data_IF_529091553442
#
_entry.id   IF_529091553442
#
_cell.length_a   1.000
_cell.length_b   1.000
_cell.length_c   1.000
_cell.angle_alpha   90.00
_cell.angle_beta   90.00
_cell.angle_gamma   90.00
#
_symmetry.space_group_name_H-M   'P 1'
#
loop_
_entity.id
_entity.type
_entity.pdbx_description
1 polymer ?
#
# COMPACT_ATOMS: atom_id res chain seq x y z
N UNK A 1 10.83 71.55 -1.88
CA UNK A 1 10.56 71.70 -0.51
C UNK A 1 9.48 70.26 -0.42
N UNK A 2 9.24 69.99 0.74
CA UNK A 2 8.94 68.91 0.93
C UNK A 2 8.16 67.81 1.79
N UNK A 3 8.04 66.23 2.11
CA UNK A 3 7.18 66.10 3.12
C UNK A 3 6.19 64.89 2.57
N UNK A 4 5.62 63.98 3.12
CA UNK A 4 6.34 62.89 4.21
C UNK A 4 5.68 61.93 4.12
N UNK A 5 7.02 60.56 4.46
CA UNK A 5 6.38 58.88 4.51
C UNK A 5 6.18 59.11 6.02
N UNK A 6 5.60 57.86 6.61
CA UNK A 6 6.18 57.20 7.10
C UNK A 6 5.96 55.61 6.42
N UNK A 7 6.24 54.58 6.45
CA UNK A 7 6.73 53.20 6.91
C UNK A 7 5.67 52.85 7.73
N UNK A 8 5.55 51.26 7.78
CA UNK A 8 6.35 50.13 7.43
C UNK A 8 5.84 48.77 8.04
N UNK A 9 6.32 47.10 7.20
CA UNK A 9 6.42 46.10 8.22
C UNK A 9 5.23 45.33 7.77
N UNK A 10 4.96 44.21 7.68
CA UNK A 10 5.64 43.36 7.71
C UNK A 10 4.90 41.65 7.18
N UNK A 11 5.62 40.85 6.26
CA UNK A 11 5.66 38.91 6.54
C UNK A 11 4.00 38.62 6.94
N UNK A 12 4.09 38.00 6.43
CA UNK A 12 2.73 36.49 7.32
C UNK A 12 3.84 35.42 7.45
N UNK A 13 3.67 34.01 7.94
CA UNK A 13 2.49 33.79 8.23
C UNK A 13 2.30 33.32 9.58
N UNK A 14 0.67 32.35 9.98
CA UNK A 14 0.15 31.34 10.71
C UNK A 14 1.09 31.11 12.58
N UNK A 15 0.39 30.67 13.62
CA UNK A 15 -0.15 29.42 13.72
C UNK A 15 -1.52 29.43 14.60
N UNK A 16 -2.84 28.97 14.49
CA UNK A 16 -3.28 28.32 14.84
C UNK A 16 -3.79 27.96 16.54
N UNK A 17 -4.85 27.74 16.86
CA UNK A 17 -5.14 27.65 18.34
C UNK A 17 -6.79 27.32 17.90
N UNK A 18 -6.96 26.34 18.51
CA UNK A 18 -8.45 26.24 19.37
C UNK A 18 -8.33 24.87 20.12
N UNK A 19 -7.40 24.96 21.37
CA UNK A 19 -7.92 24.94 22.80
C UNK A 19 -8.59 23.93 22.90
N UNK A 20 -9.03 22.49 23.53
CA UNK A 20 -8.18 22.27 24.92
C UNK A 20 -10.42 22.04 25.33
N UNK A 21 -11.27 21.22 25.84
CA UNK A 21 -10.51 20.34 26.90
C UNK A 21 -11.17 19.05 27.17
N UNK A 22 -11.32 17.73 27.07
CA UNK A 22 -10.80 17.10 28.55
C UNK A 22 -11.77 16.26 28.74
N UNK A 23 -12.26 15.04 28.99
CA UNK A 23 -12.62 14.42 30.22
C UNK A 23 -12.66 12.57 29.94
N UNK A 24 -11.23 12.03 30.15
CA UNK A 24 -11.26 11.55 31.55
C UNK A 24 -12.04 9.81 31.12
N UNK A 25 -11.32 8.79 31.09
CA UNK A 25 -11.84 7.59 31.46
C UNK A 25 -10.20 6.25 31.24
N UNK A 26 -9.70 6.24 32.41
CA UNK A 26 -9.07 4.63 32.49
C UNK A 26 -9.40 4.49 32.71
N UNK A 27 -8.77 3.17 32.49
CA UNK A 27 -8.70 1.33 32.65
C UNK A 27 -7.95 0.89 31.39
N UNK A 28 -6.69 0.41 32.49
CA UNK A 28 -6.08 -0.61 31.90
C UNK A 28 -6.41 -2.04 32.24
N UNK A 29 -6.98 -3.18 31.86
CA UNK A 29 -6.26 -4.31 32.02
C UNK A 29 -5.64 -4.90 31.14
N UNK A 30 -4.10 -5.23 30.86
CA UNK A 30 -3.43 -6.47 30.41
C UNK A 30 -3.53 -7.59 31.60
N UNK A 31 -3.98 -8.34 31.50
CA UNK A 31 -3.02 -9.74 31.85
C UNK A 31 -3.20 -11.16 31.01
N UNK A 32 -1.74 -11.48 30.61
CA UNK A 32 -1.28 -12.86 30.43
C UNK A 32 -1.80 -13.60 31.30
N UNK A 33 -2.87 -14.54 30.61
CA UNK A 33 -2.36 -16.12 30.81
C UNK A 33 -2.59 -17.09 30.00
N UNK A 34 -1.82 -18.04 29.50
CA UNK A 34 -2.12 -19.17 28.67
C UNK A 34 -3.46 -20.06 29.43
N UNK A 35 -4.12 -20.89 28.54
CA UNK A 35 -4.25 -22.33 28.62
C UNK A 35 -5.47 -22.52 26.76
N UNK A 36 -4.92 -23.90 26.95
CA UNK A 36 -5.39 -24.69 25.72
C UNK A 36 -6.67 -25.38 26.48
N UNK A 37 -7.77 -25.94 25.32
CA UNK A 37 -8.12 -27.08 25.19
C UNK A 37 -9.57 -26.60 24.84
N UNK A 38 -10.27 -27.50 23.14
CA UNK A 38 -11.27 -28.34 23.82
C UNK A 38 -12.78 -28.04 24.07
N UNK A 39 -14.06 -27.65 23.22
CA UNK A 39 -14.77 -28.83 22.33
C UNK A 39 -16.03 -28.14 22.19
N UNK A 40 -16.73 -28.94 21.23
CA UNK A 40 -17.81 -29.12 20.33
C UNK A 40 -18.79 -28.53 20.83
N UNK A 41 -19.65 -27.54 20.09
CA UNK A 41 -20.77 -27.28 20.43
C UNK A 41 -21.57 -26.40 18.78
N UNK A 42 -21.55 -28.02 17.86
CA UNK A 42 -22.78 -28.23 16.87
C UNK A 42 -24.34 -27.27 17.14
N UNK A 43 -24.46 -26.30 16.40
CA UNK A 43 -25.40 -25.42 16.02
C UNK A 43 -25.87 -25.29 14.56
N UNK A 44 -26.60 -26.52 13.96
CA UNK A 44 -26.88 -25.88 12.98
C UNK A 44 -27.75 -24.63 13.22
N UNK A 45 -27.51 -23.85 12.43
CA UNK A 45 -28.63 -22.40 12.30
C UNK A 45 -28.11 -21.77 10.66
N UNK A 46 -28.70 -22.85 9.91
CA UNK A 46 -29.00 -22.14 8.52
C UNK A 46 -28.00 -20.72 8.39
N UNK A 47 -26.37 -20.99 8.17
CA UNK A 47 -25.65 -19.98 7.16
C UNK A 47 -26.37 -20.00 5.78
N UNK A 48 -27.60 -18.92 5.44
CA UNK A 48 -27.19 -18.33 3.89
C UNK A 48 -25.51 -18.09 3.93
N UNK A 49 -25.23 -18.71 2.87
CA UNK A 49 -23.87 -18.62 2.46
C UNK A 49 -23.57 -17.14 2.00
N UNK A 50 -23.27 -16.28 3.11
CA UNK A 50 -22.32 -14.70 2.26
C UNK A 50 -21.35 -15.46 1.90
N UNK A 51 -21.40 -15.21 0.35
CA UNK A 51 -20.24 -15.18 0.27
C UNK A 51 -19.29 -14.37 0.37
N UNK A 52 -17.99 -15.09 1.18
CA UNK A 52 -17.19 -14.07 2.09
C UNK A 52 -16.04 -13.35 0.77
N UNK A 53 -16.24 -12.09 0.99
CA UNK A 53 -15.43 -10.94 0.06
C UNK A 53 -14.30 -11.46 0.22
N UNK A 54 -13.73 -11.84 -0.77
CA UNK A 54 -12.30 -12.03 -0.76
C UNK A 54 -11.25 -10.81 -0.16
N UNK A 55 -10.78 -10.99 0.88
CA UNK A 55 -9.94 -9.73 0.85
C UNK A 55 -8.77 -9.24 0.43
N UNK A 56 -8.75 -8.05 0.35
CA UNK A 56 -8.27 -7.55 -0.94
C UNK A 56 -7.12 -6.70 -0.06
N UNK A 57 -5.61 -7.42 -0.38
CA UNK A 57 -4.08 -6.98 0.11
C UNK A 57 -3.81 -6.12 -0.84
N UNK A 58 -2.86 -4.72 -0.56
CA UNK A 58 -2.54 -4.08 -1.28
C UNK A 58 -0.96 -3.84 -0.94
N UNK A 59 -0.44 -4.18 -2.02
CA UNK A 59 1.76 -4.06 -1.91
C UNK A 59 1.46 -3.13 -2.81
N UNK A 60 2.60 -2.27 -2.07
CA UNK A 60 3.62 -1.36 -2.96
C UNK A 60 4.49 -1.66 -3.75
N UNK A 61 5.08 -2.12 -5.00
CA UNK A 61 6.35 -1.70 -5.41
C UNK A 61 7.22 -1.04 -6.11
N UNK A 62 8.24 -1.11 -5.66
CA UNK A 62 9.17 0.14 -6.48
C UNK A 62 9.91 -0.89 -7.61
N UNK A 63 9.95 -0.20 -8.77
CA UNK A 63 10.37 -1.10 -10.16
C UNK A 63 11.52 0.17 -10.39
N UNK A 64 12.92 -0.36 -11.00
CA UNK A 64 13.71 0.17 -12.20
C UNK A 64 12.91 1.07 -12.85
N UNK A 65 13.50 1.89 -13.33
CA UNK A 65 12.95 2.31 -15.02
C UNK A 65 12.61 1.93 -16.43
N UNK A 66 13.51 0.68 -16.61
CA UNK A 66 12.99 0.04 -17.30
C UNK A 66 11.78 -1.02 -17.51
N UNK A 67 12.07 -1.51 -16.33
CA UNK A 67 10.94 -2.85 -16.46
C UNK A 67 9.50 -1.91 -16.03
N UNK A 68 9.60 -0.67 -15.53
CA UNK A 68 8.38 0.08 -15.35
C UNK A 68 7.49 0.51 -16.87
N UNK A 69 8.65 0.61 -17.94
CA UNK A 69 8.03 0.96 -18.84
C UNK A 69 7.84 -0.06 -19.91
N UNK A 70 8.26 -1.21 -19.26
CA UNK A 70 7.56 -3.22 -20.27
C UNK A 70 5.93 -2.89 -19.97
N UNK A 71 5.69 -2.51 -18.68
CA UNK A 71 4.72 -2.06 -17.80
C UNK A 71 3.64 -1.18 -18.77
N UNK A 72 3.83 -0.25 -19.11
CA UNK A 72 3.53 0.81 -19.98
C UNK A 72 3.12 -0.08 -21.62
N UNK A 73 4.38 -0.64 -22.02
CA UNK A 73 4.07 -1.06 -23.02
C UNK A 73 3.26 -2.14 -23.16
N UNK A 74 3.31 -3.34 -22.53
CA UNK A 74 2.34 -4.52 -22.39
C UNK A 74 0.91 -3.84 -22.44
N UNK A 75 0.32 -2.73 -21.40
CA UNK A 75 -0.79 -1.85 -21.55
C UNK A 75 -1.37 -1.47 -23.31
N UNK A 76 -0.28 -0.61 -23.34
CA UNK A 76 -0.72 0.05 -24.70
C UNK A 76 -0.38 -1.23 -25.91
N UNK A 77 -0.11 -2.49 -25.61
CA UNK A 77 0.07 -3.58 -27.05
C UNK A 77 -2.17 -4.26 -26.78
N UNK A 78 -2.03 -4.71 -24.95
CA UNK A 78 -3.75 -5.36 -24.63
C UNK A 78 -4.38 -4.14 -25.24
N UNK A 79 -4.34 -2.85 -25.37
CA UNK A 79 -5.38 -1.74 -25.58
C UNK A 79 -5.54 -1.61 -27.74
N UNK A 80 -3.95 -2.07 -27.94
CA UNK A 80 -4.12 -2.23 -29.81
C UNK A 80 -4.93 -3.49 -29.86
N UNK A 81 -5.37 -4.43 -28.94
CA UNK A 81 -6.34 -5.70 -29.07
C UNK A 81 -7.63 -5.32 -28.66
N UNK A 82 -7.67 -4.30 -28.67
CA UNK A 82 -9.35 -3.74 -28.14
C UNK A 82 -9.12 -3.70 -26.26
N UNK A 83 -8.51 -4.65 -25.59
CA UNK A 83 -8.53 -4.90 -23.92
C UNK A 83 -7.80 -3.64 -23.24
N UNK A 84 -8.64 -3.40 -22.23
CA UNK A 84 -8.67 -2.42 -21.76
C UNK A 84 -8.08 -2.51 -20.28
N UNK A 85 -6.64 -2.72 -19.77
CA UNK A 85 -6.07 -3.16 -18.66
C UNK A 85 -5.50 -2.18 -17.57
N UNK A 86 -5.66 -2.35 -16.50
CA UNK A 86 -4.83 -1.83 -15.63
C UNK A 86 -3.37 -1.96 -15.02
N UNK A 87 -2.69 -1.32 -14.21
CA UNK A 87 -1.21 -2.13 -13.94
C UNK A 87 -1.18 -3.26 -13.54
N UNK A 88 -2.30 -2.95 -12.06
CA UNK A 88 -2.25 -4.00 -11.12
C UNK A 88 -2.66 -5.86 -11.45
N UNK A 89 -3.72 -5.38 -12.92
CA UNK A 89 -4.16 -6.28 -13.77
C UNK A 89 -2.53 -7.09 -14.80
N UNK A 90 -1.84 -6.25 -14.94
CA UNK A 90 -0.97 -7.03 -15.72
C UNK A 90 0.01 -7.26 -14.86
N UNK A 91 0.10 -7.11 -13.61
CA UNK A 91 1.21 -7.66 -12.93
C UNK A 91 0.42 -9.35 -12.35
N UNK A 92 -0.98 -8.83 -11.65
CA UNK A 92 -1.77 -10.08 -11.34
C UNK A 92 -1.62 -11.33 -12.71
N UNK A 93 -1.68 -11.22 -13.94
CA UNK A 93 -1.38 -11.88 -14.75
C UNK A 93 -0.36 -12.25 -14.90
N UNK A 94 1.02 -11.63 -15.02
CA UNK A 94 2.43 -11.70 -14.95
C UNK A 94 2.72 -13.09 -13.84
N UNK A 95 2.27 -12.97 -12.57
CA UNK A 95 1.81 -14.12 -11.28
C UNK A 95 1.27 -14.99 -12.19
N UNK A 96 0.40 -14.81 -12.27
CA UNK A 96 -0.81 -16.22 -13.16
C UNK A 96 0.19 -16.75 -14.06
N UNK A 97 0.95 -16.42 -14.85
CA UNK A 97 2.08 -17.33 -16.19
C UNK A 97 3.00 -17.55 -15.31
N UNK A 98 3.61 -17.19 -14.32
CA UNK A 98 4.68 -17.46 -13.69
C UNK A 98 4.84 -18.83 -12.73
N UNK A 99 2.99 -19.24 -12.22
CA UNK A 99 2.73 -20.18 -11.53
C UNK A 99 2.62 -21.33 -12.30
N UNK A 100 2.54 -21.19 -13.88
CA UNK A 100 2.16 -22.56 -14.58
C UNK A 100 3.76 -22.38 -15.76
N UNK A 101 5.08 -21.93 -15.08
CA UNK A 101 6.07 -22.42 -15.51
C UNK A 101 7.26 -23.64 -14.71
N UNK A 102 7.68 -24.15 -15.64
CA UNK A 102 7.96 -25.42 -14.29
C UNK A 102 9.35 -24.84 -13.86
N UNK A 103 9.97 -25.52 -13.08
CA UNK A 103 11.15 -25.39 -11.75
C UNK A 103 12.09 -24.29 -12.23
N UNK A 104 12.34 -25.08 -13.54
CA UNK A 104 13.74 -24.82 -14.32
C UNK A 104 13.53 -23.28 -15.21
N UNK A 105 12.68 -23.08 -15.53
CA UNK A 105 11.55 -22.23 -16.71
C UNK A 105 11.80 -21.00 -15.45
N UNK A 106 11.04 -21.44 -14.68
CA UNK A 106 11.17 -20.39 -13.36
C UNK A 106 12.04 -19.88 -12.88
N UNK A 107 13.11 -20.37 -12.50
CA UNK A 107 14.41 -20.25 -12.10
C UNK A 107 15.32 -18.80 -13.34
N UNK A 108 14.95 -19.60 -14.24
CA UNK A 108 15.89 -18.67 -15.30
C UNK A 108 15.14 -17.68 -15.51
N UNK A 109 13.56 -17.70 -15.45
CA UNK A 109 12.97 -16.03 -15.59
C UNK A 109 13.16 -15.07 -14.25
N UNK A 110 13.70 -15.76 -13.09
CA UNK A 110 13.88 -15.22 -11.67
C UNK A 110 15.40 -14.44 -12.09
N UNK A 111 16.16 -15.19 -12.38
CA UNK A 111 17.88 -14.99 -12.19
C UNK A 111 17.75 -13.68 -13.96
N UNK A 112 16.99 -13.68 -14.44
CA UNK A 112 16.62 -12.66 -15.18
C UNK A 112 16.30 -11.18 -15.03
N UNK A 113 15.63 -11.23 -13.77
CA UNK A 113 15.41 -9.96 -13.37
C UNK A 113 16.33 -9.89 -11.91
N UNK A 114 16.50 -8.11 -12.27
CA UNK A 114 17.38 -7.52 -11.73
C UNK A 114 17.21 -7.42 -10.49
N UNK A 115 18.11 -7.59 -9.23
CA UNK A 115 17.44 -7.05 -7.47
C UNK A 115 17.70 -5.99 -7.71
N UNK A 116 16.33 -5.09 -7.75
CA UNK A 116 16.22 -3.81 -7.29
C UNK A 116 16.47 -3.67 -5.59
N UNK A 117 17.68 -2.85 -5.57
CA UNK A 117 18.46 -2.28 -4.01
C UNK A 117 17.21 -1.77 -3.74
N UNK A 118 16.00 -1.85 -3.22
CA UNK A 118 14.90 -1.51 -2.22
C UNK A 118 15.40 -0.77 -0.87
N UNK A 119 15.77 0.22 -0.79
CA UNK A 119 16.17 1.31 0.23
C UNK A 119 15.24 2.29 0.66
N UNK A 120 14.73 1.98 1.69
CA UNK A 120 13.92 3.39 2.03
C UNK A 120 15.35 4.28 2.28
N UNK A 121 15.41 5.46 1.73
CA UNK A 121 16.44 5.97 2.10
C UNK A 121 16.39 6.84 3.32
N UNK A 122 17.23 6.67 3.96
CA UNK A 122 17.53 6.98 5.06
C UNK A 122 17.55 8.08 5.77
N UNK A 123 16.56 8.72 6.04
CA UNK A 123 16.38 10.35 6.32
C UNK A 123 16.85 9.97 8.00
N UNK A 124 18.27 10.08 8.09
CA UNK A 124 19.01 10.91 9.29
C UNK A 124 18.31 12.58 8.82
N UNK A 125 18.37 13.28 9.70
CA UNK A 125 17.99 14.61 9.90
C UNK A 125 18.97 15.66 8.70
N UNK A 126 18.09 16.76 8.34
CA UNK A 126 17.74 18.14 8.76
C UNK A 126 16.31 18.74 8.65
#
# INVERSE_FOLDING_TARGET
MPTKKPKSKNEAPLPAENELVIAESAATPEPEHVAEITDSGENIAVKKVKSHKTKVIRDSFSFPEHDYQKISDLKKTCLAAGIHVKKSEVLRAGLHLLTQLGIDELKQAVEKVEKVQTGRPSSSGD
#
